data_IF_877777680662
#
_entry.id   IF_877777680662
#
_cell.length_a   1.000
_cell.length_b   1.000
_cell.length_c   1.000
_cell.angle_alpha   90.00
_cell.angle_beta   90.00
_cell.angle_gamma   90.00
#
_symmetry.space_group_name_H-M   'P 1'
#
loop_
_entity.id
_entity.type
_entity.pdbx_description
1 polymer ?
#
# COMPACT_ATOMS: atom_id res chain seq x y z
N UNK A 1 -19.94 -12.56 -9.11
CA UNK A 1 -21.06 -11.54 -9.47
C UNK A 1 -20.30 -10.72 -9.96
N UNK A 2 -20.87 -9.37 -11.11
CA UNK A 2 -20.38 -7.97 -10.76
C UNK A 2 -20.43 -7.22 -9.93
N UNK A 3 -19.85 -6.08 -9.19
CA UNK A 3 -19.94 -5.66 -7.69
C UNK A 3 -20.09 -3.90 -8.18
N UNK A 4 -20.46 -3.28 -7.74
CA UNK A 4 -20.47 -1.80 -7.50
C UNK A 4 -19.74 -1.34 -6.64
N UNK A 5 -18.54 -0.53 -7.24
CA UNK A 5 -17.24 -0.51 -6.22
C UNK A 5 -16.78 1.08 -5.95
N UNK A 6 -16.70 1.22 -5.03
CA UNK A 6 -16.70 2.78 -4.67
C UNK A 6 -14.75 2.76 -4.36
N UNK A 7 -14.14 3.49 -5.18
CA UNK A 7 -12.96 3.44 -4.73
C UNK A 7 -12.44 4.91 -3.87
N UNK A 8 -12.03 4.87 -3.31
CA UNK A 8 -11.07 6.46 -2.12
C UNK A 8 -9.92 6.25 -2.92
N UNK A 9 -9.32 7.35 -3.01
CA UNK A 9 -7.29 7.39 -3.54
C UNK A 9 -7.01 6.46 -5.04
N UNK A 10 -8.17 6.74 -5.50
CA UNK A 10 -8.53 6.34 -7.25
C UNK A 10 -7.76 6.58 -7.89
N UNK A 11 -6.96 8.51 -7.48
CA UNK A 11 -5.79 8.84 -8.13
C UNK A 11 -4.38 8.43 -8.20
N UNK A 12 -4.15 7.79 -7.06
CA UNK A 12 -2.45 7.51 -6.67
C UNK A 12 -2.14 5.85 -7.53
N UNK A 13 -1.30 5.78 -6.95
CA UNK A 13 -0.36 4.26 -7.76
C UNK A 13 -1.53 3.14 -8.11
N UNK A 14 -1.67 2.61 -6.61
CA UNK A 14 -2.49 1.92 -6.93
C UNK A 14 -3.81 1.55 -7.01
N UNK A 15 -4.76 2.75 -6.93
CA UNK A 15 -6.20 3.21 -7.14
C UNK A 15 -5.95 3.16 -8.85
N UNK A 16 -5.26 3.48 -9.28
CA UNK A 16 -5.39 4.03 -11.31
C UNK A 16 -5.42 2.62 -11.37
N UNK A 17 -4.14 1.54 -11.42
CA UNK A 17 -4.19 0.31 -12.00
C UNK A 17 -5.82 -0.34 -11.66
N UNK A 18 -6.09 -0.10 -10.20
CA UNK A 18 -7.12 -0.79 -9.88
C UNK A 18 -8.51 -0.83 -10.31
N UNK A 19 -8.41 0.84 -10.72
CA UNK A 19 -9.85 1.16 -11.66
C UNK A 19 -9.89 0.11 -13.00
N UNK A 20 -8.34 0.23 -13.67
CA UNK A 20 -8.72 -0.44 -15.16
C UNK A 20 -8.81 -1.97 -14.40
N UNK A 21 -8.07 -2.59 -13.75
CA UNK A 21 -8.22 -3.96 -14.03
C UNK A 21 -9.57 -3.91 -13.43
N UNK A 22 -10.21 -3.37 -12.46
CA UNK A 22 -11.75 -3.80 -11.87
C UNK A 22 -12.70 -3.91 -12.73
N UNK A 23 -12.76 -2.87 -13.66
CA UNK A 23 -13.51 -2.46 -14.95
C UNK A 23 -13.49 -3.59 -16.33
N UNK A 24 -12.42 -4.06 -16.60
CA UNK A 24 -11.91 -5.19 -16.99
C UNK A 24 -12.46 -7.17 -16.83
N UNK A 25 -12.44 -6.62 -15.06
CA UNK A 25 -13.45 -7.76 -15.12
C UNK A 25 -14.90 -7.76 -14.78
N UNK A 26 -15.12 -6.38 -15.61
CA UNK A 26 -16.76 -6.40 -15.88
C UNK A 26 -17.42 -5.68 -14.23
N UNK A 27 -16.76 -4.75 -13.31
CA UNK A 27 -17.31 -4.53 -12.23
C UNK A 27 -17.81 -2.86 -12.76
N UNK A 28 -18.72 -2.27 -12.10
CA UNK A 28 -19.15 -1.09 -12.09
C UNK A 28 -18.06 0.11 -11.32
N UNK A 29 -17.14 0.58 -11.35
CA UNK A 29 -16.52 1.63 -10.67
C UNK A 29 -17.01 2.85 -10.50
N UNK A 30 -16.80 3.55 -9.13
CA UNK A 30 -17.34 4.84 -8.75
C UNK A 30 -16.08 5.06 -7.97
N UNK A 31 -15.75 6.57 -8.19
CA UNK A 31 -14.47 7.03 -7.53
C UNK A 31 -14.93 7.96 -6.42
N UNK A 32 -14.14 8.77 -5.58
CA UNK A 32 -13.86 9.84 -4.53
C UNK A 32 -13.19 10.85 -5.00
N UNK A 33 -12.98 11.85 -5.38
CA UNK A 33 -11.80 12.80 -5.66
C UNK A 33 -12.04 14.31 -4.71
N UNK A 34 -10.86 15.25 -4.43
CA UNK A 34 -10.61 16.13 -3.55
C UNK A 34 -11.13 17.08 -4.68
N UNK A 35 -10.75 16.95 -6.36
CA UNK A 35 -11.17 17.83 -7.69
C UNK A 35 -11.93 17.11 -8.28
N UNK A 36 -12.27 18.09 -9.38
CA UNK A 36 -12.85 17.46 -10.48
C UNK A 36 -12.04 16.68 -11.46
N UNK A 37 -12.50 16.04 -12.15
CA UNK A 37 -11.49 14.54 -12.93
C UNK A 37 -12.36 14.07 -14.21
N UNK A 38 -12.31 13.94 -14.70
CA UNK A 38 -12.98 13.27 -15.98
C UNK A 38 -11.98 11.70 -15.97
N UNK A 39 -12.50 10.65 -15.76
CA UNK A 39 -12.26 9.04 -16.23
C UNK A 39 -12.95 8.49 -17.56
N UNK A 40 -12.67 7.87 -18.15
CA UNK A 40 -13.79 7.33 -18.72
C UNK A 40 -14.30 6.18 -18.13
N UNK A 41 -15.51 5.92 -18.20
CA UNK A 41 -16.39 4.66 -18.15
C UNK A 41 -16.02 4.80 -16.30
N UNK A 42 -16.48 5.63 -15.51
CA UNK A 42 -15.86 6.13 -14.11
C UNK A 42 -16.80 6.99 -13.67
N UNK A 43 -17.68 6.84 -12.65
CA UNK A 43 -18.49 8.21 -12.24
C UNK A 43 -17.51 8.82 -10.77
N UNK A 44 -17.69 9.82 -10.78
CA UNK A 44 -16.91 10.66 -10.05
C UNK A 44 -18.08 11.62 -9.00
N UNK A 45 -17.26 11.36 -8.30
CA UNK A 45 -17.68 12.15 -6.12
C UNK A 45 -16.98 12.87 -5.80
N UNK A 46 -17.95 13.70 -5.54
CA UNK A 46 -16.30 14.73 -4.01
C UNK A 46 -16.28 14.29 -3.01
N UNK A 47 -14.99 14.61 -2.35
CA UNK A 47 -15.46 15.00 -0.91
C UNK A 47 -14.30 15.51 -0.81
N UNK A 48 -14.39 15.70 0.40
CA UNK A 48 -13.34 17.06 1.25
C UNK A 48 -13.29 15.98 3.25
N UNK A 49 -12.20 15.84 2.96
CA UNK A 49 -11.74 15.17 4.48
C UNK A 49 -11.41 15.80 5.66
N UNK A 50 -10.81 16.85 5.29
CA UNK A 50 -10.53 18.29 6.53
C UNK A 50 -12.00 18.82 6.57
N UNK A 51 -12.87 19.05 5.61
CA UNK A 51 -14.08 19.50 5.56
C UNK A 51 -15.05 18.58 6.67
N UNK A 52 -15.06 17.29 5.94
CA UNK A 52 -15.50 16.05 6.67
C UNK A 52 -17.23 16.09 5.64
N UNK A 53 -16.78 16.50 4.44
CA UNK A 53 -17.94 16.44 3.51
C UNK A 53 -17.80 15.65 2.99
N UNK A 54 -18.68 14.97 2.09
CA UNK A 54 -18.63 13.87 0.79
C UNK A 54 -20.15 13.36 0.42
N UNK A 55 -20.39 13.38 -1.11
CA UNK A 55 -21.07 13.00 -1.54
C UNK A 55 -22.44 12.02 -1.43
N UNK A 56 -23.01 12.21 -1.20
CA UNK A 56 -24.14 10.81 -0.68
C UNK A 56 -24.79 10.23 -1.68
N UNK A 57 -24.52 10.84 -2.76
CA UNK A 57 -25.24 10.32 -4.15
C UNK A 57 -23.81 8.48 -4.23
N UNK A 58 -22.16 9.23 -4.11
CA UNK A 58 -21.53 8.04 -4.07
C UNK A 58 -22.02 6.82 -3.90
N UNK A 59 -22.81 6.63 -2.77
CA UNK A 59 -23.10 5.18 -2.15
C UNK A 59 -24.03 4.66 -2.76
N UNK A 60 -24.64 5.10 -3.62
CA UNK A 60 -26.38 4.94 -4.27
C UNK A 60 -25.85 3.15 -5.21
N UNK A 61 -26.33 2.73 -4.44
CA UNK A 61 -26.15 1.14 -5.55
C UNK A 61 -24.64 0.37 -5.21
N UNK A 62 -23.87 1.09 -4.20
CA UNK A 62 -22.60 0.49 -4.03
C UNK A 62 -22.82 -0.67 -2.68
N UNK A 63 -22.15 -1.68 -2.82
CA UNK A 63 -21.78 -3.16 -2.64
C UNK A 63 -20.50 -3.16 -1.90
N UNK A 64 -19.31 -2.88 -2.42
CA UNK A 64 -18.13 -2.69 -2.12
C UNK A 64 -17.29 -1.22 -2.29
N UNK A 65 -16.53 -1.07 -1.00
CA UNK A 65 -15.18 0.12 -0.42
C UNK A 65 -14.38 -0.10 -0.71
N UNK A 66 -13.19 0.07 -1.28
CA UNK A 66 -12.00 0.36 -1.59
C UNK A 66 -11.29 1.41 -0.81
N UNK A 67 -10.90 1.56 0.18
CA UNK A 67 -10.48 2.96 1.04
C UNK A 67 -8.62 2.80 0.46
N UNK A 68 -7.75 3.49 -0.45
CA UNK A 68 -6.62 3.58 -0.69
C UNK A 68 -6.24 4.76 0.18
N UNK A 69 -7.14 5.88 0.24
CA UNK A 69 -6.67 7.36 0.53
C UNK A 69 -5.91 7.66 1.61
N UNK A 70 -4.71 8.22 1.59
CA UNK A 70 -3.91 8.65 2.28
C UNK A 70 -2.92 9.53 2.05
N UNK A 71 -1.76 10.75 2.91
CA UNK A 71 -0.98 11.35 2.65
C UNK A 71 0.13 10.52 2.47
N UNK A 72 0.82 11.00 1.18
CA UNK A 72 1.87 9.95 1.05
C UNK A 72 3.06 10.34 1.98
N UNK A 73 3.73 8.91 2.67
CA UNK A 73 4.50 9.03 3.80
C UNK A 73 6.21 9.59 3.49
N UNK A 74 6.58 9.73 2.18
CA UNK A 74 8.09 9.91 2.12
C UNK A 74 8.36 11.30 0.96
N UNK A 75 6.43 11.86 1.13
CA UNK A 75 6.77 12.77 0.22
C UNK A 75 7.29 14.27 0.83
N UNK A 76 7.63 14.15 2.70
CA UNK A 76 8.21 15.73 2.65
C UNK A 76 8.34 15.32 4.23
N UNK A 77 9.88 15.96 4.67
CA UNK A 77 10.41 15.53 6.15
C UNK A 77 8.88 15.60 6.70
N UNK A 78 9.48 14.72 8.03
CA UNK A 78 8.11 14.37 9.20
C UNK A 78 8.73 15.52 10.32
N UNK A 79 7.51 16.15 10.02
CA UNK A 79 7.94 16.72 11.73
C UNK A 79 6.36 16.85 12.37
N UNK A 80 6.09 17.03 13.29
CA UNK A 80 4.87 16.34 14.28
C UNK A 80 3.57 16.94 13.45
N UNK A 81 3.55 17.83 13.22
CA UNK A 81 2.41 18.48 12.21
C UNK A 81 2.17 17.62 10.98
N UNK A 82 3.35 17.18 9.75
CA UNK A 82 3.16 15.88 8.98
C UNK A 82 2.93 14.80 9.25
N UNK A 83 3.36 14.00 10.57
CA UNK A 83 3.02 12.82 10.94
C UNK A 83 1.61 12.91 11.44
N UNK A 84 0.78 13.97 11.74
CA UNK A 84 -0.42 14.00 12.05
C UNK A 84 -1.38 14.38 11.05
N UNK A 85 -1.10 14.75 10.12
CA UNK A 85 -1.45 14.81 8.70
C UNK A 85 -1.66 13.87 7.93
N UNK A 86 -1.00 12.92 8.18
CA UNK A 86 -0.32 11.17 7.78
C UNK A 86 -1.06 10.51 8.50
N UNK A 87 -1.38 10.52 9.83
CA UNK A 87 -2.54 9.71 10.48
C UNK A 87 -4.02 10.47 10.52
N UNK A 88 -4.24 11.76 9.99
CA UNK A 88 -5.42 12.07 10.30
C UNK A 88 -5.99 11.74 8.56
N UNK A 89 -5.06 12.12 7.48
CA UNK A 89 -5.54 11.74 6.17
C UNK A 89 -6.07 10.10 5.97
N UNK A 90 -5.56 9.33 6.64
CA UNK A 90 -6.23 7.85 6.88
C UNK A 90 -7.37 7.59 8.03
N UNK A 91 -7.32 7.74 9.16
CA UNK A 91 -8.36 7.88 10.19
C UNK A 91 -9.68 8.55 9.80
N UNK A 92 -9.39 10.03 9.38
CA UNK A 92 -10.51 11.18 9.04
C UNK A 92 -11.58 10.12 7.69
N UNK A 93 -10.23 9.92 6.58
CA UNK A 93 -10.99 9.54 5.53
C UNK A 93 -11.82 8.15 5.79
N UNK A 94 -11.35 7.35 7.06
CA UNK A 94 -12.24 6.23 6.66
C UNK A 94 -13.69 6.34 7.67
N UNK A 95 -13.41 7.23 8.49
CA UNK A 95 -14.68 7.54 10.03
C UNK A 95 -15.82 8.62 8.93
N UNK A 96 -15.19 9.32 8.20
CA UNK A 96 -16.03 9.77 7.18
C UNK A 96 -16.73 8.67 6.07
N UNK A 97 -16.14 7.40 5.36
CA UNK A 97 -16.64 6.64 4.93
C UNK A 97 -17.74 5.95 5.73
N UNK A 98 -17.59 5.66 6.55
CA UNK A 98 -18.44 5.17 7.67
C UNK A 98 -19.45 5.95 8.22
N UNK A 99 -19.26 6.94 8.71
CA UNK A 99 -20.41 8.26 8.88
C UNK A 99 -21.23 8.20 7.94
N UNK A 100 -21.23 7.87 6.87
CA UNK A 100 -21.68 8.21 5.07
C UNK A 100 -22.67 6.77 5.04
N UNK A 101 -22.32 6.13 5.12
CA UNK A 101 -22.72 4.41 5.03
C UNK A 101 -23.50 5.07 6.22
N UNK A 102 -23.65 5.01 7.35
CA UNK A 102 -24.85 5.05 8.43
C UNK A 102 -25.62 6.21 7.75
N UNK A 103 -25.33 7.46 7.43
CA UNK A 103 -26.41 8.27 7.15
C UNK A 103 -26.91 7.89 5.86
N UNK A 104 -26.49 7.14 4.73
CA UNK A 104 -27.38 6.99 3.62
C UNK A 104 -28.20 5.29 3.54
N UNK A 105 -27.64 4.96 5.01
CA UNK A 105 -28.17 3.35 5.31
C UNK A 105 -27.86 2.55 4.15
N UNK A 106 -26.81 2.71 3.18
CA UNK A 106 -25.99 1.64 2.25
C UNK A 106 -25.94 0.46 2.40
N UNK A 107 -26.41 -0.62 2.19
CA UNK A 107 -25.83 -2.10 2.36
C UNK A 107 -24.67 -2.46 1.94
N UNK A 108 -23.50 -1.75 2.53
CA UNK A 108 -22.11 -2.43 2.25
C UNK A 108 -21.38 -3.73 2.75
N UNK A 109 -21.05 -4.36 1.71
CA UNK A 109 -20.86 -5.74 2.03
C UNK A 109 -19.30 -6.11 2.45
N UNK A 110 -18.81 -5.38 1.59
CA UNK A 110 -17.06 -5.09 1.96
C UNK A 110 -16.74 -3.72 2.53
N UNK A 111 -15.77 -3.91 2.80
CA UNK A 111 -14.39 -2.73 2.93
C UNK A 111 -13.36 -3.10 2.85
N UNK A 112 -12.61 -2.81 1.82
CA UNK A 112 -10.84 -3.22 1.68
C UNK A 112 -10.25 -1.94 2.18
N UNK A 113 -9.34 -2.40 3.25
CA UNK A 113 -8.61 -0.85 3.71
C UNK A 113 -7.09 -1.16 3.22
N UNK A 114 -6.68 0.01 2.90
CA UNK A 114 -5.20 -0.60 2.88
C UNK A 114 -4.46 -0.16 3.94
N UNK A 115 -3.81 -1.08 4.86
CA UNK A 115 -2.70 -0.80 5.09
C UNK A 115 -0.85 -1.10 4.96
N UNK A 116 -0.22 -0.69 5.87
CA UNK A 116 1.13 -1.06 5.69
C UNK A 116 1.81 -2.35 6.75
N UNK A 117 2.83 -2.82 5.74
CA UNK A 117 3.83 -3.31 7.07
C UNK A 117 4.81 -2.77 8.08
N UNK A 118 4.84 -1.47 8.09
CA UNK A 118 5.37 -0.48 8.86
C UNK A 118 4.25 -1.00 10.48
N UNK A 119 3.32 -1.73 10.41
CA UNK A 119 2.44 -1.82 11.57
C UNK A 119 3.43 -2.86 12.09
N UNK A 120 4.24 -3.64 12.24
CA UNK A 120 4.99 -4.76 13.04
C UNK A 120 6.54 -3.49 13.15
N UNK A 121 6.92 -2.57 12.85
CA UNK A 121 7.94 -1.87 13.46
C UNK A 121 9.21 -2.53 12.86
N UNK A 122 10.36 -2.38 13.61
CA UNK A 122 11.89 -3.02 13.62
C UNK A 122 11.83 -4.17 14.01
N UNK A 123 11.89 -5.61 13.21
CA UNK A 123 11.49 -6.65 14.09
C UNK A 123 12.72 -7.53 13.85
N UNK A 124 14.28 -7.20 12.76
CA UNK A 124 15.32 -7.71 12.68
C UNK A 124 14.96 -8.56 11.39
N UNK A 125 15.22 -10.07 12.25
CA UNK A 125 15.34 -11.59 11.27
C UNK A 125 13.99 -12.01 11.59
N UNK A 126 13.03 -11.51 12.77
CA UNK A 126 11.54 -12.54 12.86
C UNK A 126 10.89 -12.40 11.50
N UNK A 127 10.15 -13.62 11.80
CA UNK A 127 9.24 -13.73 10.49
C UNK A 127 8.20 -13.66 10.81
N UNK A 128 7.24 -11.88 10.27
CA UNK A 128 6.25 -11.36 10.74
C UNK A 128 5.19 -12.08 10.42
N UNK A 129 4.12 -12.77 10.14
CA UNK A 129 3.10 -13.11 10.66
C UNK A 129 1.62 -11.95 10.41
N UNK A 130 0.61 -11.88 10.38
CA UNK A 130 -0.48 -11.33 11.05
C UNK A 130 -0.96 -11.46 12.01
N UNK A 131 -0.81 -12.42 12.82
CA UNK A 131 -0.81 -12.50 14.54
C UNK A 131 0.23 -11.50 15.11
N UNK A 132 1.85 -11.52 14.53
CA UNK A 132 2.43 -10.68 15.32
C UNK A 132 2.08 -9.27 15.32
N UNK A 133 2.51 -9.21 16.95
CA UNK A 133 2.48 -7.75 17.68
C UNK A 133 3.19 -6.87 16.85
N UNK A 134 2.55 -5.49 16.98
CA UNK A 134 2.62 -4.43 16.26
C UNK A 134 3.90 -3.91 16.54
N UNK A 135 4.47 -2.82 16.06
CA UNK A 135 5.77 -2.18 16.63
C UNK A 135 4.96 -1.07 17.09
N UNK A 136 6.53 0.01 18.07
CA UNK A 136 6.12 0.49 18.77
C UNK A 136 6.63 2.45 18.21
N UNK A 137 6.79 2.34 16.92
CA UNK A 137 7.19 3.49 16.41
C UNK A 137 5.98 4.29 15.83
N UNK A 138 6.43 5.17 15.00
CA UNK A 138 5.49 6.60 14.03
C UNK A 138 4.93 5.82 13.33
N UNK A 139 5.69 4.64 12.21
CA UNK A 139 5.01 3.79 11.29
C UNK A 139 3.83 3.02 11.80
N UNK A 140 4.03 1.99 12.83
CA UNK A 140 3.21 1.22 13.84
C UNK A 140 2.24 1.75 14.34
N UNK A 141 2.15 3.06 14.95
CA UNK A 141 1.20 4.33 15.37
C UNK A 141 0.36 3.99 14.07
N UNK A 142 0.54 4.75 13.00
CA UNK A 142 0.07 5.16 12.10
C UNK A 142 -1.10 4.08 11.30
N UNK A 143 -0.13 2.97 11.16
CA UNK A 143 -1.37 1.47 10.69
C UNK A 143 -2.21 1.08 11.62
N UNK A 144 -1.27 0.95 13.05
CA UNK A 144 -2.97 0.84 14.15
C UNK A 144 -4.09 1.42 13.91
N UNK A 145 -3.74 2.96 14.43
CA UNK A 145 -4.60 4.17 14.49
C UNK A 145 -5.22 4.18 12.63
N UNK A 146 -5.29 3.25 11.58
CA UNK A 146 -5.84 3.52 10.38
C UNK A 146 -6.49 1.60 10.89
N UNK A 147 -5.55 0.63 11.01
CA UNK A 147 -6.41 -0.65 11.21
C UNK A 147 -7.73 -0.08 12.28
N UNK A 148 -7.66 0.25 13.43
CA UNK A 148 -8.62 0.42 14.51
C UNK A 148 -9.48 1.04 13.40
N UNK A 149 -9.54 2.24 12.76
CA UNK A 149 -10.55 3.14 11.96
C UNK A 149 -11.31 2.16 10.73
N UNK A 150 -10.91 1.31 10.20
CA UNK A 150 -11.59 0.38 9.28
C UNK A 150 -11.97 -1.02 10.10
N UNK A 151 -11.76 -1.19 11.21
CA UNK A 151 -12.67 -2.17 12.08
C UNK A 151 -14.07 -1.51 12.51
N UNK A 152 -14.33 -0.55 12.51
CA UNK A 152 -15.47 0.48 12.68
C UNK A 152 -16.34 -0.33 12.05
N UNK A 153 -16.12 -0.93 10.36
CA UNK A 153 -16.98 -1.66 9.68
C UNK A 153 -17.08 -2.73 10.32
N UNK A 154 -17.03 -3.73 11.25
CA UNK A 154 -17.19 -4.72 12.16
C UNK A 154 -18.79 -4.60 12.54
N UNK A 155 -18.62 -3.67 13.25
CA UNK A 155 -19.65 -3.27 14.44
C UNK A 155 -20.82 -3.28 13.35
N UNK A 156 -20.90 -2.50 11.98
CA UNK A 156 -21.70 -2.58 11.18
C UNK A 156 -22.56 -3.25 10.46
N UNK A 157 -21.44 -4.53 10.90
CA UNK A 157 -21.74 -6.12 10.28
C UNK A 157 -21.20 -6.11 8.79
N UNK A 158 -20.28 -4.91 8.07
CA UNK A 158 -19.28 -5.45 6.61
C UNK A 158 -17.97 -6.37 7.27
N UNK A 159 -18.12 -6.75 6.27
CA UNK A 159 -16.73 -7.48 6.00
C UNK A 159 -15.79 -6.73 6.03
N UNK A 160 -14.81 -6.87 6.83
CA UNK A 160 -13.43 -5.46 6.80
C UNK A 160 -11.87 -6.60 5.97
N UNK A 161 -11.08 -6.27 5.21
CA UNK A 161 -10.08 -6.65 4.78
C UNK A 161 -8.97 -5.62 5.37
N UNK A 162 -8.55 -5.84 6.01
CA UNK A 162 -7.36 -4.87 6.13
C UNK A 162 -5.49 -5.82 4.97
N UNK A 163 -5.35 -4.42 3.82
CA UNK A 163 -4.03 -5.05 3.33
C UNK A 163 -2.87 -4.51 4.37
N UNK A 164 -2.15 -5.18 4.60
CA UNK A 164 -0.75 -4.65 5.10
C UNK A 164 0.48 -4.65 3.70
N UNK A 165 0.61 -3.52 3.08
CA UNK A 165 1.20 -3.41 1.59
C UNK A 165 2.53 -3.00 2.06
N UNK A 166 3.37 -3.97 1.26
CA UNK A 166 5.04 -3.83 1.82
C UNK A 166 5.24 -2.79 0.48
N UNK A 167 6.95 -3.16 0.00
CA UNK A 167 7.37 -1.96 -1.16
C UNK A 167 6.58 -2.23 -2.28
N UNK A 168 5.58 -1.47 -3.19
CA UNK A 168 5.16 -1.70 -4.17
C UNK A 168 6.13 -1.39 -5.47
N UNK A 169 6.59 -2.26 -6.56
CA UNK A 169 7.36 -2.12 -7.07
C UNK A 169 6.09 -1.68 -8.71
N UNK A 170 6.80 -0.55 -8.77
CA UNK A 170 6.47 0.27 -10.39
C UNK A 170 7.27 1.53 -10.51
N UNK A 171 7.17 1.38 -12.02
CA UNK A 171 8.20 2.64 -12.50
C UNK A 171 7.07 3.93 -12.77
N UNK A 172 5.76 3.72 -12.58
CA UNK A 172 5.07 4.83 -12.62
C UNK A 172 4.86 5.72 -11.38
N UNK A 173 5.45 5.08 -9.94
CA UNK A 173 5.67 6.16 -9.23
C UNK A 173 5.89 5.33 -7.95
N UNK A 174 6.28 6.15 -6.88
CA UNK A 174 6.62 4.88 -5.17
C UNK A 174 7.73 4.87 -4.82
N UNK A 175 8.01 4.17 -4.18
CA UNK A 175 9.33 3.63 -3.78
C UNK A 175 10.53 3.32 -4.70
N UNK A 176 9.93 2.91 -5.77
CA UNK A 176 10.85 2.22 -6.46
C UNK A 176 11.53 3.52 -7.32
N UNK A 177 10.78 4.33 -7.93
CA UNK A 177 11.50 5.22 -8.85
C UNK A 177 12.54 6.27 -7.82
N UNK A 178 12.15 6.01 -6.62
CA UNK A 178 13.18 6.88 -5.67
C UNK A 178 14.54 5.74 -5.08
N UNK A 179 14.44 4.55 -5.08
CA UNK A 179 15.64 3.68 -4.89
C UNK A 179 16.52 3.84 -6.67
N UNK A 180 15.92 3.46 -7.47
CA UNK A 180 16.43 3.11 -8.71
C UNK A 180 17.19 4.25 -8.83
N UNK A 181 16.76 5.77 -8.80
CA UNK A 181 17.43 7.13 -9.46
C UNK A 181 19.16 6.92 -8.93
N UNK A 182 19.96 6.52 -7.39
CA UNK A 182 21.02 6.49 -7.45
C UNK A 182 21.56 5.37 -8.18
N UNK A 183 21.12 4.18 -7.96
CA UNK A 183 21.75 3.22 -9.08
C UNK A 183 22.10 3.73 -10.57
N UNK A 184 21.02 4.35 -11.38
CA UNK A 184 20.97 4.86 -12.76
C UNK A 184 21.94 5.60 -12.60
N UNK A 185 22.01 6.86 -11.55
CA UNK A 185 23.34 7.61 -11.63
C UNK A 185 24.65 7.05 -11.15
N UNK A 186 25.24 5.69 -11.16
CA UNK A 186 26.28 5.17 -10.97
C UNK A 186 26.62 5.13 -9.73
N UNK A 187 25.63 5.59 -8.00
CA UNK A 187 26.35 5.63 -7.00
C UNK A 187 24.84 5.17 -6.43
N UNK A 188 24.85 3.80 -6.51
CA UNK A 188 24.42 3.06 -5.93
C UNK A 188 24.90 2.33 -5.18
N UNK A 189 24.05 2.27 -3.42
CA UNK A 189 24.92 1.22 -2.50
C UNK A 189 24.05 0.58 -1.48
N UNK A 190 24.45 -0.18 -0.84
CA UNK A 190 23.40 -0.88 -0.19
C UNK A 190 23.29 0.03 1.38
N UNK A 191 22.25 0.13 1.80
CA UNK A 191 21.73 1.41 3.07
C UNK A 191 21.84 0.15 4.39
N UNK A 192 22.61 1.36 5.50
CA UNK A 192 23.14 0.75 6.75
C UNK A 192 23.53 -0.41 6.76
N UNK A 193 23.55 -1.36 7.25
CA UNK A 193 23.95 -2.63 7.18
C UNK A 193 24.12 -3.30 5.75
N UNK A 194 22.54 -3.15 5.44
CA UNK A 194 22.16 -3.75 4.05
C UNK A 194 21.66 -5.34 4.40
N UNK A 195 21.39 -5.76 5.58
CA UNK A 195 20.94 -7.21 5.78
C UNK A 195 19.49 -6.76 6.71
N UNK A 196 19.17 -5.60 6.53
CA UNK A 196 17.58 -5.61 6.87
C UNK A 196 16.36 -5.62 6.04
N UNK A 197 15.73 -6.85 5.94
CA UNK A 197 14.62 -7.01 5.26
C UNK A 197 13.57 -6.07 4.36
N UNK A 198 13.26 -6.17 3.61
CA UNK A 198 12.31 -5.21 2.74
C UNK A 198 11.39 -6.47 2.09
N UNK A 199 10.08 -6.28 2.20
CA UNK A 199 8.94 -7.18 1.84
C UNK A 199 8.46 -6.03 0.66
N UNK A 200 8.79 -6.70 -0.50
CA UNK A 200 8.39 -6.43 -1.37
C UNK A 200 6.58 -6.49 -2.31
N UNK A 201 6.45 -6.20 -3.37
CA UNK A 201 5.18 -6.59 -3.87
C UNK A 201 4.68 -5.95 -5.80
N UNK A 202 5.05 -6.57 -6.42
CA UNK A 202 4.81 -5.97 -7.66
C UNK A 202 3.26 -5.66 -7.87
N UNK A 203 3.54 -4.53 -8.51
CA UNK A 203 1.96 -3.48 -8.73
C UNK A 203 0.79 -4.36 -9.17
N UNK A 204 1.26 -5.59 -9.92
CA UNK A 204 0.08 -6.61 -10.50
C UNK A 204 -0.07 -7.47 -9.32
N UNK A 205 0.54 -7.75 -8.75
CA UNK A 205 0.13 -9.10 -7.53
C UNK A 205 -0.76 -8.04 -6.27
N UNK A 206 -0.61 -6.95 -6.29
CA UNK A 206 -0.61 -6.46 -5.13
C UNK A 206 -2.50 -5.91 -5.82
N UNK A 207 -2.72 -5.60 -6.76
CA UNK A 207 -4.08 -5.52 -7.55
C UNK A 207 -5.00 -6.87 -7.49
N UNK A 208 -4.14 -7.75 -7.84
CA UNK A 208 -5.26 -9.04 -7.91
C UNK A 208 -5.23 -9.67 -6.37
N UNK A 209 -4.72 -9.18 -5.86
CA UNK A 209 -4.98 -9.03 -4.20
C UNK A 209 -5.99 -8.42 -3.61
N UNK A 210 -6.10 -7.29 -4.01
CA UNK A 210 -7.48 -6.32 -4.34
C UNK A 210 -8.70 -7.13 -4.76
N UNK A 211 -8.64 -7.90 -6.04
CA UNK A 211 -9.58 -8.10 -6.56
C UNK A 211 -10.06 -9.19 -6.06
N UNK A 212 -9.31 -10.14 -5.53
CA UNK A 212 -9.50 -11.30 -4.96
C UNK A 212 -10.15 -11.07 -4.09
N UNK A 213 -10.00 -10.23 -3.10
CA UNK A 213 -10.88 -9.39 -1.65
C UNK A 213 -11.82 -8.91 -2.43
N UNK A 214 -12.51 -8.26 -3.47
CA UNK A 214 -13.54 -8.01 -3.69
C UNK A 214 -14.04 -9.72 -4.38
N UNK A 215 -14.01 -10.07 -4.88
CA UNK A 215 -14.71 -11.31 -5.79
C UNK A 215 -14.59 -12.66 -4.06
N UNK A 216 -13.68 -12.57 -3.32
CA UNK A 216 -13.73 -13.75 -2.30
C UNK A 216 -14.23 -13.62 -1.32
N UNK A 217 -15.64 -13.55 -0.45
CA UNK A 217 -16.41 -13.55 0.49
C UNK A 217 -15.49 -14.15 1.74
N UNK A 218 -14.74 -15.02 1.77
CA UNK A 218 -14.39 -15.55 2.97
C UNK A 218 -12.66 -14.65 3.36
N UNK A 219 -11.91 -13.72 2.51
CA UNK A 219 -11.06 -13.01 3.17
C UNK A 219 -11.73 -11.83 3.61
N UNK A 220 -11.15 -11.93 4.79
CA UNK A 220 -11.76 -11.18 6.30
C UNK A 220 -10.29 -10.68 7.11
N UNK A 221 -10.48 -9.89 7.54
CA UNK A 221 -9.25 -9.18 8.63
C UNK A 221 -7.82 -8.90 7.86
N UNK A 222 -6.84 -8.94 8.65
CA UNK A 222 -5.58 -8.48 8.37
C UNK A 222 -4.58 -9.53 6.85
N UNK A 223 -4.39 -8.98 6.31
CA UNK A 223 -3.15 -10.14 5.28
C UNK A 223 -2.22 -9.64 4.70
N UNK A 224 -0.58 -9.72 5.00
CA UNK A 224 0.27 -9.12 4.65
C UNK A 224 0.70 -9.48 3.07
N UNK A 225 -0.06 -8.26 2.14
CA UNK A 225 -0.10 -7.56 0.81
C UNK A 225 1.39 -8.06 0.16
N UNK A 226 2.45 -8.64 0.71
CA UNK A 226 4.39 -8.95 -0.32
C UNK A 226 4.19 -9.90 -0.62
N UNK A 227 5.50 -10.09 -1.41
CA UNK A 227 5.92 -11.48 -2.23
C UNK A 227 6.26 -12.46 -1.19
N UNK A 228 6.18 -13.55 -1.82
CA UNK A 228 6.32 -14.73 -0.49
C UNK A 228 8.05 -14.81 -0.32
N UNK A 229 8.90 -14.16 -1.07
CA UNK A 229 10.14 -13.74 -0.71
C UNK A 229 10.69 -12.86 -1.05
N UNK A 230 10.58 -12.07 0.90
CA UNK A 230 11.27 -11.12 1.10
C UNK A 230 12.82 -11.02 0.80
N UNK A 231 13.50 -9.84 0.43
CA UNK A 231 14.73 -10.06 0.25
C UNK A 231 15.51 -8.58 1.41
N UNK A 232 17.25 -9.09 1.58
CA UNK A 232 17.99 -7.68 2.18
C UNK A 232 17.85 -6.68 0.98
N UNK A 233 17.65 -5.43 1.68
CA UNK A 233 19.03 -4.38 1.11
C UNK A 233 19.64 -4.35 0.47
N UNK A 234 20.74 -5.54 0.93
CA UNK A 234 21.77 -5.39 -0.29
C UNK A 234 21.68 -6.28 -1.54
N UNK A 235 20.86 -7.57 -1.08
CA UNK A 235 20.23 -8.30 -2.50
C UNK A 235 19.37 -7.31 -3.16
N UNK A 236 18.72 -6.55 -2.61
CA UNK A 236 17.54 -5.67 -3.31
C UNK A 236 18.28 -4.76 -4.29
N UNK A 237 19.19 -4.06 -3.80
CA UNK A 237 20.00 -3.10 -4.01
C UNK A 237 20.59 -3.74 -5.16
N UNK A 238 21.52 -5.25 -5.34
CA UNK A 238 22.35 -5.34 -6.17
C UNK A 238 21.23 -6.10 -7.53
N UNK A 239 20.26 -6.65 -6.90
CA UNK A 239 19.44 -7.34 -8.00
C UNK A 239 19.11 -6.06 -8.79
N UNK A 240 18.79 -5.00 -8.64
CA UNK A 240 17.76 -3.30 -9.11
C UNK A 240 19.24 -3.19 -9.94
N UNK A 241 20.70 -2.75 -9.12
CA UNK A 241 21.60 -2.26 -10.47
C UNK A 241 21.44 -3.56 -11.28
N UNK A 242 21.74 -5.01 -11.55
CA UNK A 242 22.02 -5.96 -12.29
C UNK A 242 20.94 -5.39 -13.38
N UNK A 243 19.85 -5.31 -13.12
CA UNK A 243 18.52 -5.32 -13.97
C UNK A 243 18.55 -3.80 -14.71
N UNK A 244 19.24 -3.06 -14.07
CA UNK A 244 19.60 -1.77 -14.82
C UNK A 244 20.87 -1.86 -15.36
N UNK A 245 21.66 -2.67 -15.21
CA UNK A 245 23.36 -2.44 -16.08
C UNK A 245 24.15 -1.66 -15.39
N UNK A 246 23.90 -1.22 -13.45
CA UNK A 246 25.16 -0.61 -13.05
C UNK A 246 25.77 -1.20 -12.40
N UNK A 247 26.70 -0.58 -12.09
CA UNK A 247 27.75 -1.53 -10.77
C UNK A 247 26.99 -0.68 -9.54
N UNK A 248 27.27 -1.60 -8.12
CA UNK A 248 26.89 -1.10 -6.97
C UNK A 248 27.87 -0.80 -6.48
N UNK A 249 28.65 0.28 -5.81
CA UNK A 249 29.81 0.71 -4.86
C UNK A 249 29.39 -0.82 -3.42
N UNK A 250 31.42 -0.63 -3.37
CA UNK A 250 31.30 -1.91 -2.30
C UNK A 250 31.18 -1.61 -1.02
N UNK A 251 31.01 -0.21 -0.59
CA UNK A 251 30.50 0.43 0.30
C UNK A 251 29.45 0.80 0.19
N UNK A 252 28.47 0.54 1.80
CA UNK A 252 27.05 0.98 2.30
C UNK A 252 26.61 2.04 2.74
N UNK A 253 26.00 2.68 2.41
CA UNK A 253 26.02 4.48 3.04
C UNK A 253 25.65 4.02 4.41
N UNK A 254 26.16 4.40 5.36
CA UNK A 254 26.58 4.33 6.87
C UNK A 254 24.83 5.40 6.98
N UNK A 255 24.12 4.53 8.87
CA UNK A 255 23.02 4.90 9.24
C UNK A 255 23.17 6.49 9.26
N UNK A 256 24.51 7.65 9.78
CA UNK A 256 24.61 8.55 10.39
C UNK A 256 24.30 9.60 9.03
N UNK A 257 24.52 8.88 7.79
CA UNK A 257 24.80 9.52 7.11
C UNK A 257 23.09 9.34 5.99
N UNK A 258 22.36 8.78 6.50
CA UNK A 258 21.50 8.82 6.08
C UNK A 258 20.19 9.34 7.21
N UNK A 259 20.61 9.32 8.51
CA UNK A 259 19.89 10.22 9.35
C UNK A 259 20.13 12.07 9.08
N UNK A 260 21.56 12.51 8.69
CA UNK A 260 21.47 13.32 8.41
C UNK A 260 20.89 13.83 6.90
N UNK A 261 20.52 13.56 6.28
CA UNK A 261 19.87 13.23 4.85
C UNK A 261 18.32 13.72 5.05
N UNK A 262 18.28 12.05 5.31
CA UNK A 262 16.16 12.30 5.72
C UNK A 262 15.61 12.43 7.21
N UNK A 263 16.32 12.72 8.10
CA UNK A 263 16.13 13.23 9.68
C UNK A 263 15.32 11.40 10.19
N UNK A 264 14.18 11.84 10.15
CA UNK A 264 13.51 10.62 10.94
C UNK A 264 13.38 9.89 9.94
N UNK A 265 12.63 10.62 9.10
CA UNK A 265 12.30 9.59 7.82
C UNK A 265 13.54 8.30 7.36
N UNK A 266 14.53 8.24 8.01
CA UNK A 266 15.79 7.57 7.83
C UNK A 266 15.00 6.08 8.20
N UNK A 267 14.53 5.79 9.22
CA UNK A 267 13.65 4.88 9.58
C UNK A 267 13.29 3.78 8.40
N UNK A 268 12.61 4.81 7.36
CA UNK A 268 11.96 3.90 5.92
C UNK A 268 12.93 2.72 5.02
N UNK A 269 14.34 3.65 4.81
CA UNK A 269 15.32 2.53 4.55
C UNK A 269 16.20 2.06 5.53
N UNK A 270 16.06 1.54 6.85
CA UNK A 270 16.63 1.34 7.25
C UNK A 270 15.89 -0.44 8.08
N UNK A 271 14.66 0.58 8.76
CA UNK A 271 13.56 -0.62 9.32
C UNK A 271 13.80 -2.00 8.35
N UNK A 272 13.39 -3.16 9.59
CA UNK A 272 13.66 -4.65 9.28
C UNK A 272 12.42 -5.38 8.87
N UNK A 273 11.56 -5.81 8.07
CA UNK A 273 10.20 -6.73 8.34
C UNK A 273 10.50 -7.69 7.31
N UNK A 274 10.77 -9.00 7.97
CA UNK A 274 11.14 -10.23 7.12
C UNK A 274 9.14 -10.77 7.09
N UNK A 275 8.25 -10.27 6.31
CA UNK A 275 6.94 -10.40 6.60
C UNK A 275 6.87 -11.76 5.87
N UNK A 276 5.68 -12.74 6.38
CA UNK A 276 5.40 -14.06 5.41
C UNK A 276 4.19 -13.84 4.76
N UNK A 277 4.04 -13.77 3.70
CA UNK A 277 2.92 -13.98 2.69
C UNK A 277 2.09 -15.27 2.90
N UNK A 278 2.38 -16.51 4.43
CA UNK A 278 1.20 -17.57 4.29
C UNK A 278 0.12 -17.38 4.43
N UNK A 279 -0.23 -16.33 5.04
CA UNK A 279 -1.93 -16.19 4.86
C UNK A 279 -2.49 -16.53 3.87
N UNK A 280 -2.08 -15.07 2.96
CA UNK A 280 -2.73 -15.55 1.20
C UNK A 280 -2.49 -16.06 0.03
N UNK A 281 -1.29 -16.78 0.34
CA UNK A 281 -1.05 -18.22 -0.21
C UNK A 281 -2.27 -19.26 0.36
N UNK A 282 -2.36 -19.53 1.37
CA UNK A 282 -3.63 -20.53 2.06
C UNK A 282 -4.62 -20.65 1.40
N UNK A 283 -5.36 -19.22 0.97
CA UNK A 283 -6.60 -18.68 0.59
C UNK A 283 -6.51 -19.30 -1.34
N UNK A 284 -5.54 -20.17 -1.38
CA UNK A 284 -5.47 -20.50 -2.99
C UNK A 284 -4.77 -19.28 -4.05
N UNK A 285 -4.10 -17.53 -3.44
CA UNK A 285 -3.94 -17.07 -4.30
C UNK A 285 -2.32 -17.33 -4.65
N UNK A 286 -2.47 -17.07 -6.01
CA UNK A 286 -0.64 -17.23 -7.20
C UNK A 286 -0.27 -15.87 -7.30
N UNK A 287 0.93 -15.60 -6.74
CA UNK A 287 1.48 -14.83 -7.60
C UNK A 287 2.33 -15.23 -8.83
N UNK A 288 1.92 -13.74 -9.99
CA UNK A 288 2.79 -14.11 -10.35
C UNK A 288 4.67 -13.47 -10.69
N UNK A 289 5.03 -13.33 -9.82
CA UNK A 289 5.97 -13.17 -9.19
C UNK A 289 6.59 -13.59 -8.12
N UNK A 290 7.45 -14.41 -7.70
CA UNK A 290 7.82 -15.21 -7.04
C UNK A 290 8.97 -14.35 -6.43
N UNK A 291 9.45 -13.73 -7.66
CA UNK A 291 11.36 -13.68 -7.15
C UNK A 291 11.26 -11.84 -7.52
N UNK A 292 12.21 -11.20 -6.84
CA UNK A 292 12.42 -9.98 -7.14
C UNK A 292 13.03 -9.98 -8.36
N UNK A 293 14.04 -10.45 -8.93
CA UNK A 293 14.39 -10.69 -10.39
C UNK A 293 13.53 -10.51 -10.99
N UNK A 294 12.39 -11.67 -11.41
CA UNK A 294 11.46 -11.52 -12.25
C UNK A 294 9.96 -10.00 -12.14
N UNK A 295 10.37 -9.78 -11.25
CA UNK A 295 9.41 -8.76 -10.78
C UNK A 295 9.95 -7.42 -11.85
N UNK A 296 11.51 -7.24 -10.85
CA UNK A 296 12.03 -6.23 -12.05
C UNK A 296 12.11 -6.27 -13.25
N UNK A 297 12.72 -7.61 -13.78
CA UNK A 297 13.00 -7.88 -15.07
C UNK A 297 11.63 -7.53 -15.97
N UNK A 298 10.74 -8.05 -15.73
CA UNK A 298 8.90 -7.42 -16.12
C UNK A 298 8.70 -6.12 -16.12
N UNK A 299 9.15 -4.99 -15.08
CA UNK A 299 8.98 -4.01 -15.15
C UNK A 299 9.64 -3.35 -16.13
N UNK A 300 11.04 -3.46 -16.05
CA UNK A 300 12.40 -2.63 -17.14
C UNK A 300 11.73 -2.96 -18.78
N UNK A 301 11.80 -4.44 -18.76
CA UNK A 301 11.39 -5.07 -20.14
C UNK A 301 10.29 -4.81 -20.65
N UNK A 302 8.92 -4.77 -20.12
CA UNK A 302 7.85 -3.70 -20.20
C UNK A 302 7.82 -2.28 -21.29
N UNK A 303 9.14 -1.69 -21.03
CA UNK A 303 9.33 -0.40 -21.52
C UNK A 303 9.83 -0.35 -23.08
N UNK A 304 10.40 -1.65 -23.54
CA UNK A 304 11.08 -1.18 -24.51
C UNK A 304 10.63 -1.59 -25.44
#
# INVERSE_FOLDING_TARGET
MAKNILIAGATGLIGQELVVQLQAKGHQVSILARKPIQKAGVKVFMWDIDRQQIDHDAFKGIDTIINLAGEGIADKPWSQQRKQQIIDSRVKSTELLFKAIEETNTPIEAYLSASGVGYYGDRADEILDEESLPGNDFLAECCILWEKAADQGIALGIRVVKLRTGIVLSTKGGALTTMEKPVKSFVGAALGTGQQWMPWIHIDDLVNIYLKAVEDPLLFDAYNATAPSPVTNSTFTKTLAKTLHRPVWPVNVPKFVLKLILGEMSILPLISNNTSAQKILNTGFQFRYLTLENALTAIYEQKK
#
